data_IF_449578277573
#
_entry.id   IF_449578277573
#
_cell.length_a   1.000
_cell.length_b   1.000
_cell.length_c   1.000
_cell.angle_alpha   90.00
_cell.angle_beta   90.00
_cell.angle_gamma   90.00
#
_symmetry.space_group_name_H-M   'P 1'
#
loop_
_entity.id
_entity.type
_entity.pdbx_description
1 polymer ?
#
# COMPACT_ATOMS: atom_id res chain seq x y z
N UNK A 1 2.59 5.57 34.50
CA UNK A 1 3.85 5.20 33.36
C UNK A 1 3.75 6.17 32.40
N UNK A 2 5.12 6.99 32.22
CA UNK A 2 5.21 7.74 30.99
C UNK A 2 4.86 7.21 29.57
N UNK A 3 4.69 5.74 29.13
CA UNK A 3 4.49 5.23 27.89
C UNK A 3 3.06 5.40 27.74
N UNK A 4 2.27 4.80 29.04
CA UNK A 4 0.58 4.59 29.17
C UNK A 4 0.44 5.90 28.93
N UNK A 5 0.78 6.98 29.38
CA UNK A 5 -0.15 8.63 28.78
C UNK A 5 0.72 9.08 27.64
N UNK A 6 1.37 8.37 27.08
CA UNK A 6 1.74 8.68 25.73
C UNK A 6 0.86 7.84 24.83
N UNK A 7 0.44 6.70 25.18
CA UNK A 7 -0.71 5.63 24.51
C UNK A 7 -2.49 6.73 24.71
N UNK A 8 -2.07 7.02 25.94
CA UNK A 8 -3.42 7.70 25.97
C UNK A 8 -3.83 8.89 24.81
N UNK A 9 -2.79 9.81 25.19
CA UNK A 9 -2.51 11.00 24.87
C UNK A 9 -2.95 10.70 23.20
N UNK A 10 -2.52 9.70 22.48
CA UNK A 10 -2.48 9.56 20.90
C UNK A 10 -3.70 9.17 20.67
N UNK A 11 -4.59 8.24 21.35
CA UNK A 11 -5.90 7.52 21.32
C UNK A 11 -7.47 8.87 21.83
N UNK A 12 -6.41 9.72 22.49
CA UNK A 12 -7.06 11.17 22.57
C UNK A 12 -7.29 12.17 21.33
N UNK A 13 -6.16 11.96 20.22
CA UNK A 13 -6.36 12.63 18.92
C UNK A 13 -6.74 14.08 19.44
N UNK A 14 -5.62 15.10 20.94
CA UNK A 14 -5.81 16.30 20.78
C UNK A 14 -7.30 16.80 21.33
N UNK A 15 -8.53 15.94 21.90
CA UNK A 15 -9.29 15.96 22.56
C UNK A 15 -8.43 16.31 24.35
N UNK A 16 -8.92 16.77 25.49
CA UNK A 16 -9.02 16.55 25.94
C UNK A 16 -9.73 16.11 27.22
N UNK A 17 -11.39 16.39 26.86
CA UNK A 17 -12.24 15.71 27.00
C UNK A 17 -11.91 14.38 26.96
N UNK A 18 -11.58 13.66 26.19
CA UNK A 18 -11.51 12.26 25.64
C UNK A 18 -10.03 11.66 26.48
N UNK A 19 -9.18 12.06 26.65
CA UNK A 19 -7.54 12.28 27.19
C UNK A 19 -8.86 11.91 28.79
N UNK A 20 -9.12 12.77 29.40
CA UNK A 20 -9.66 12.71 30.44
C UNK A 20 -10.67 11.35 30.70
N UNK A 21 -11.69 11.07 30.03
CA UNK A 21 -12.63 9.97 30.19
C UNK A 21 -11.34 8.48 29.64
N UNK A 22 -10.28 8.73 29.02
CA UNK A 22 -9.83 7.34 28.62
C UNK A 22 -8.64 6.97 30.11
N UNK A 23 -8.17 8.33 30.92
CA UNK A 23 -7.44 8.40 32.00
C UNK A 23 -8.75 7.30 33.05
N UNK A 24 -9.50 8.49 32.99
CA UNK A 24 -10.18 7.83 34.23
C UNK A 24 -10.84 6.17 34.05
N UNK A 25 -11.41 5.69 32.88
CA UNK A 25 -11.11 4.15 32.16
C UNK A 25 -9.83 3.25 32.79
N UNK A 26 -8.80 4.33 32.30
CA UNK A 26 -7.30 2.82 32.76
C UNK A 26 -7.10 2.88 34.34
N UNK A 27 -7.57 4.22 34.73
CA UNK A 27 -7.46 4.02 36.15
C UNK A 27 -8.49 2.92 36.84
N UNK A 28 -9.69 2.58 35.83
CA UNK A 28 -10.58 1.91 36.98
C UNK A 28 -10.20 0.21 36.33
N UNK A 29 -9.84 0.43 34.72
CA UNK A 29 -9.19 -0.97 34.88
C UNK A 29 -8.14 -1.44 35.40
N UNK A 30 -6.96 -0.98 35.66
CA UNK A 30 -5.61 -1.27 36.47
C UNK A 30 -5.69 -1.07 37.52
N UNK A 31 -6.80 -1.23 38.27
CA UNK A 31 -6.56 -1.24 40.18
C UNK A 31 -6.33 0.26 40.79
N UNK A 32 -6.42 1.68 40.04
CA UNK A 32 -5.54 2.43 40.48
C UNK A 32 -4.50 2.80 40.10
N UNK A 33 -3.71 1.74 38.93
CA UNK A 33 -2.70 2.19 38.43
C UNK A 33 -2.71 2.32 36.94
N UNK A 34 -2.00 3.18 36.42
CA UNK A 34 -2.12 3.03 34.89
C UNK A 34 -0.82 2.91 34.41
N UNK A 35 -0.93 1.47 34.15
CA UNK A 35 0.12 0.87 33.60
C UNK A 35 0.21 0.69 32.06
N UNK A 36 1.20 0.64 31.27
CA UNK A 36 1.05 0.16 29.70
C UNK A 36 0.64 -0.99 29.38
N UNK A 37 0.65 -1.60 29.80
CA UNK A 37 -0.17 -3.39 29.77
C UNK A 37 -1.69 -2.51 29.92
N UNK A 38 -2.18 -2.95 30.88
CA UNK A 38 -3.61 -2.18 30.89
C UNK A 38 -4.22 -1.05 30.08
N UNK A 39 -3.22 -0.28 29.96
CA UNK A 39 -3.72 0.79 29.06
C UNK A 39 -3.80 0.46 27.36
N UNK A 40 -2.68 -0.35 26.99
CA UNK A 40 -2.51 -0.92 25.92
C UNK A 40 -4.15 -2.22 25.49
N UNK A 41 -4.19 -2.84 26.25
CA UNK A 41 -5.28 -3.88 26.48
C UNK A 41 -6.35 -2.96 26.23
N UNK A 42 -7.31 -1.92 27.17
CA UNK A 42 -8.04 -1.00 27.54
C UNK A 42 -7.94 -0.62 25.81
N UNK A 43 -7.12 -0.24 25.14
CA UNK A 43 -7.50 0.53 23.79
C UNK A 43 -7.46 -0.81 22.79
N UNK A 44 -6.81 -1.61 22.86
CA UNK A 44 -6.66 -2.55 21.76
C UNK A 44 -5.55 -2.54 20.99
N UNK A 45 -4.62 -1.33 21.42
CA UNK A 45 -3.58 -1.45 20.44
C UNK A 45 -2.23 -2.19 20.77
N UNK A 46 -1.59 -2.39 19.63
CA UNK A 46 -0.19 -3.26 19.88
C UNK A 46 0.68 -2.40 20.66
N UNK A 47 1.33 -3.08 21.09
CA UNK A 47 2.48 -2.55 21.55
C UNK A 47 3.78 -2.47 20.42
N UNK A 48 4.41 -1.32 20.30
CA UNK A 48 5.37 -0.70 19.23
C UNK A 48 6.54 -1.88 19.28
N UNK A 49 6.61 -2.72 20.34
CA UNK A 49 7.79 -4.47 19.91
C UNK A 49 7.13 -5.18 18.90
N UNK A 50 5.33 -5.33 19.20
CA UNK A 50 4.88 -6.45 17.93
C UNK A 50 4.56 -6.19 17.43
N UNK A 51 4.00 -4.48 17.09
CA UNK A 51 4.19 -4.31 15.86
C UNK A 51 5.85 -4.08 14.85
N UNK A 52 6.60 -3.81 15.44
CA UNK A 52 8.12 -3.89 15.07
C UNK A 52 8.37 -5.43 14.34
N UNK A 53 7.99 -6.12 15.52
CA UNK A 53 8.14 -7.82 15.07
C UNK A 53 7.68 -8.12 13.97
N UNK A 54 6.50 -7.93 13.59
CA UNK A 54 5.25 -7.79 12.34
C UNK A 54 6.34 -7.18 10.90
N UNK A 55 6.68 -5.79 11.38
CA UNK A 55 7.27 -5.40 10.03
C UNK A 55 8.77 -6.55 10.06
N UNK A 56 9.59 -6.90 11.01
CA UNK A 56 10.52 -7.57 10.55
C UNK A 56 10.05 -8.78 9.80
N UNK A 57 9.47 -9.66 10.09
CA UNK A 57 8.61 -10.83 9.67
C UNK A 57 8.82 -10.66 8.19
N UNK A 58 7.82 -9.34 8.05
CA UNK A 58 7.29 -8.85 6.87
C UNK A 58 8.91 -8.53 5.66
N UNK A 59 10.13 -8.10 6.39
CA UNK A 59 11.02 -7.53 5.52
C UNK A 59 12.06 -8.87 5.74
N UNK A 60 11.67 -10.00 6.48
CA UNK A 60 12.41 -11.09 6.07
C UNK A 60 11.83 -11.96 5.28
N UNK A 61 10.73 -11.82 4.69
CA UNK A 61 10.05 -12.67 4.05
C UNK A 61 9.33 -13.99 4.80
N UNK A 62 9.56 -14.28 6.18
CA UNK A 62 9.42 -15.14 7.10
C UNK A 62 7.55 -15.03 7.25
N UNK A 63 6.29 -15.67 6.05
CA UNK A 63 5.49 -15.72 6.25
C UNK A 63 4.51 -16.57 7.23
N UNK A 64 5.17 -17.84 8.29
CA UNK A 64 5.08 -18.34 9.04
C UNK A 64 5.23 -17.55 10.36
N UNK A 65 6.26 -16.84 10.53
CA UNK A 65 6.30 -15.62 11.81
C UNK A 65 4.93 -14.47 11.88
N UNK A 66 5.06 -14.35 10.32
CA UNK A 66 4.34 -13.36 10.30
C UNK A 66 2.64 -13.44 10.52
N UNK A 67 2.08 -14.79 10.58
CA UNK A 67 0.91 -15.78 10.29
C UNK A 67 1.12 -16.05 12.42
N UNK A 68 2.05 -16.50 13.14
CA UNK A 68 1.95 -17.07 14.29
C UNK A 68 1.60 -15.33 15.01
N UNK A 69 2.60 -14.28 14.84
CA UNK A 69 2.23 -12.99 15.06
C UNK A 69 0.85 -12.48 15.01
N UNK A 70 -0.07 -12.21 13.99
CA UNK A 70 -1.74 -12.08 13.86
C UNK A 70 -1.85 -12.78 14.89
N UNK A 71 -1.84 -14.44 14.44
CA UNK A 71 -2.79 -15.11 15.67
C UNK A 71 -2.35 -14.48 17.04
N UNK A 72 -1.57 -14.37 17.21
CA UNK A 72 -1.58 -13.62 18.87
C UNK A 72 -2.03 -12.45 19.09
N UNK A 73 -1.98 -11.49 18.24
CA UNK A 73 -2.73 -10.43 18.01
C UNK A 73 -4.23 -10.37 17.66
N UNK A 74 -4.48 -11.42 17.23
CA UNK A 74 -6.23 -11.99 17.32
C UNK A 74 -6.88 -12.31 18.88
N UNK A 75 -5.60 -13.12 18.93
CA UNK A 75 -5.69 -13.74 20.66
C UNK A 75 -6.17 -12.43 21.41
N UNK A 76 -5.11 -11.74 21.52
CA UNK A 76 -5.26 -10.54 22.33
C UNK A 76 -6.48 -9.15 22.32
N UNK A 77 -7.44 -9.42 21.17
CA UNK A 77 -8.23 -8.95 20.87
C UNK A 77 -7.99 -7.24 20.20
N UNK A 78 -7.06 -7.38 19.20
CA UNK A 78 -6.28 -6.29 18.86
C UNK A 78 -7.26 -5.53 17.64
N UNK A 79 -7.38 -3.67 17.72
CA UNK A 79 -8.32 -3.11 16.51
C UNK A 79 -7.33 -3.67 15.35
N UNK A 80 -7.46 -4.08 14.10
CA UNK A 80 -7.23 -4.81 12.63
C UNK A 80 -6.54 -3.17 12.48
N UNK A 81 -7.43 -2.29 12.29
CA UNK A 81 -6.67 -1.04 11.53
C UNK A 81 -6.08 -0.38 12.17
N UNK A 82 -6.17 -0.39 13.21
CA UNK A 82 -4.98 -0.18 14.48
C UNK A 82 -3.28 -0.45 14.11
N UNK A 83 -3.25 -1.86 13.98
CA UNK A 83 -2.02 -2.16 13.94
C UNK A 83 -1.72 -2.08 12.53
N UNK A 84 -2.66 -1.57 11.30
CA UNK A 84 -1.89 -1.21 9.66
C UNK A 84 -1.67 0.36 10.09
N UNK A 85 -2.12 0.74 10.92
CA UNK A 85 -1.57 1.85 10.90
C UNK A 85 -0.37 2.48 12.11
N UNK A 86 0.51 1.59 13.11
CA UNK A 86 1.01 1.81 13.83
C UNK A 86 2.49 0.68 12.93
N UNK A 87 1.88 0.00 11.94
CA UNK A 87 2.99 -1.25 10.46
C UNK A 87 3.39 -0.02 9.98
N UNK A 88 2.64 1.28 9.38
CA UNK A 88 2.89 1.98 9.05
C UNK A 88 3.84 3.55 8.91
N UNK A 89 3.39 3.92 10.52
CA UNK A 89 3.86 4.39 11.27
C UNK A 89 5.53 4.36 11.40
N UNK A 90 5.95 3.16 11.65
CA UNK A 90 7.14 2.17 12.11
C UNK A 90 8.61 2.39 10.78
N UNK A 91 7.10 1.48 9.97
CA UNK A 91 7.61 2.10 8.56
C UNK A 91 8.40 3.64 8.13
N UNK A 92 7.12 4.18 8.28
CA UNK A 92 7.79 6.13 8.05
C UNK A 92 9.07 6.35 8.77
N UNK A 93 8.78 5.78 10.27
CA UNK A 93 10.15 6.19 10.96
C UNK A 93 11.66 5.29 10.69
N UNK A 94 11.47 4.37 9.89
CA UNK A 94 12.32 3.45 9.60
C UNK A 94 13.03 4.31 8.31
N UNK A 95 12.21 5.00 7.47
CA UNK A 95 12.26 5.85 6.14
C UNK A 95 13.05 7.06 6.36
N UNK A 96 12.70 7.54 7.99
CA UNK A 96 13.22 8.65 8.26
C UNK A 96 14.43 8.23 8.84
N UNK A 97 14.76 7.53 9.58
CA UNK A 97 15.94 6.99 9.96
C UNK A 97 17.38 7.07 9.04
N UNK A 98 16.47 6.12 7.90
CA UNK A 98 17.28 6.05 6.30
C UNK A 98 18.11 7.30 5.89
N UNK A 99 17.63 8.61 6.31
CA UNK A 99 17.57 9.87 5.89
C UNK A 99 18.80 10.75 6.77
N UNK A 100 17.90 10.37 8.25
CA UNK A 100 18.96 11.18 9.37
C UNK A 100 18.64 10.47 10.68
N UNK A 101 20.20 9.52 10.31
CA UNK A 101 20.09 8.92 11.64
C UNK A 101 19.64 9.75 13.39
N UNK A 102 19.72 10.79 13.34
CA UNK A 102 19.26 11.36 14.67
C UNK A 102 17.68 11.82 14.74
N UNK A 103 16.67 10.90 13.55
CA UNK A 103 15.83 11.51 13.53
C UNK A 103 14.64 10.79 14.38
N UNK A 104 15.06 9.41 14.82
CA UNK A 104 14.45 9.02 16.30
C UNK A 104 14.35 9.74 17.59
N UNK A 105 12.67 10.11 17.79
CA UNK A 105 12.71 10.70 19.71
C UNK A 105 12.90 10.15 20.25
N UNK A 106 13.29 10.45 21.64
CA UNK A 106 13.42 9.78 22.73
C UNK A 106 12.05 8.76 23.04
N UNK A 107 11.09 8.54 22.47
CA UNK A 107 9.64 8.00 22.65
C UNK A 107 9.82 6.64 22.24
N UNK A 108 10.67 6.03 21.33
CA UNK A 108 10.66 4.84 20.84
C UNK A 108 12.22 3.85 21.36
N UNK A 109 12.90 4.32 22.47
CA UNK A 109 14.29 3.92 22.81
C UNK A 109 14.27 2.86 23.04
N UNK A 110 12.60 2.06 23.60
CA UNK A 110 13.36 0.59 23.60
C UNK A 110 13.44 -0.02 22.30
N UNK A 111 13.10 -0.16 21.01
CA UNK A 111 12.96 -0.27 20.01
C UNK A 111 14.13 0.38 19.36
N UNK A 112 14.58 1.22 19.33
CA UNK A 112 15.55 2.48 18.70
C UNK A 112 16.48 1.47 17.96
N UNK A 113 17.46 0.61 18.82
CA UNK A 113 18.23 -0.16 17.89
C UNK A 113 17.89 -1.26 16.93
N UNK A 114 16.51 -1.76 17.15
CA UNK A 114 15.99 -3.09 16.28
C UNK A 114 15.80 -1.83 14.90
N UNK A 115 15.04 -0.56 14.93
CA UNK A 115 14.84 0.02 13.77
C UNK A 115 15.89 0.37 13.28
N UNK A 116 17.34 1.02 13.63
CA UNK A 116 18.56 1.35 13.36
C UNK A 116 18.95 -0.07 12.09
N UNK A 117 18.57 -0.94 13.07
CA UNK A 117 19.12 -2.16 12.21
C UNK A 117 18.29 -2.62 11.05
N UNK A 118 17.08 -2.01 11.20
CA UNK A 118 16.29 -2.35 9.73
C UNK A 118 16.38 -1.31 8.66
N UNK A 119 16.63 -0.27 9.18
CA UNK A 119 16.81 1.29 8.60
C UNK A 119 18.00 0.72 7.38
N UNK A 120 18.82 -0.27 8.11
CA UNK A 120 20.50 -0.40 7.56
C UNK A 120 20.51 -1.55 6.41
N UNK A 121 19.38 -2.60 6.66
CA UNK A 121 19.35 -3.92 5.98
C UNK A 121 18.17 -3.42 4.47
N UNK A 122 17.56 -3.07 4.95
CA UNK A 122 15.97 -3.26 3.85
C UNK A 122 16.26 -1.60 2.95
N UNK A 123 16.63 -2.18 1.62
CA UNK A 123 16.26 -0.65 0.63
C UNK A 123 15.68 0.32 1.02
N UNK A 124 15.44 1.38 1.01
CA UNK A 124 14.57 2.42 1.06
C UNK A 124 13.30 2.00 -0.28
N UNK A 125 13.83 1.42 -0.93
CA UNK A 125 12.19 1.29 -2.26
C UNK A 125 11.74 -0.04 -2.01
N UNK A 126 12.20 -0.70 -0.61
CA UNK A 126 11.26 -1.63 -0.53
C UNK A 126 10.76 -1.33 1.07
N UNK A 127 11.38 -0.38 1.68
CA UNK A 127 10.34 0.37 2.71
C UNK A 127 9.01 1.25 2.14
N UNK A 128 9.06 2.18 1.26
CA UNK A 128 7.86 2.54 0.28
C UNK A 128 7.11 1.85 -0.27
N UNK A 129 7.63 0.28 -0.93
CA UNK A 129 6.71 -0.41 -1.18
C UNK A 129 5.74 -1.10 -0.34
N UNK A 130 6.52 -1.23 1.29
CA UNK A 130 5.40 -2.24 2.19
C UNK A 130 4.64 -0.80 2.44
N UNK A 131 5.35 0.65 2.65
CA UNK A 131 4.23 1.14 3.01
C UNK A 131 2.93 1.79 2.60
N UNK A 132 3.64 1.88 1.03
CA UNK A 132 2.07 1.51 0.20
C UNK A 132 1.32 0.48 0.01
N UNK A 133 1.72 -0.37 0.74
CA UNK A 133 0.83 -1.57 0.67
C UNK A 133 0.24 -1.78 1.88
N UNK A 134 0.42 -1.56 2.69
CA UNK A 134 0.03 -0.68 4.23
C UNK A 134 -1.21 -0.29 4.30
N UNK A 135 -0.69 1.28 3.21
CA UNK A 135 -1.79 1.99 3.23
C UNK A 135 -3.19 1.44 2.30
N UNK A 136 -2.88 1.11 1.21
CA UNK A 136 -3.90 0.41 0.38
C UNK A 136 -5.12 -0.69 1.45
N UNK A 137 -4.18 -1.32 1.80
CA UNK A 137 -4.23 -2.69 2.52
C UNK A 137 -5.50 -1.63 3.53
N UNK A 138 -5.10 -0.84 4.44
CA UNK A 138 -6.16 0.09 5.25
C UNK A 138 -7.34 0.58 4.19
N UNK A 139 -6.75 1.28 3.41
CA UNK A 139 -8.14 1.70 2.84
C UNK A 139 -8.98 0.78 2.35
N UNK A 140 -8.86 -0.60 2.01
CA UNK A 140 -9.37 -1.68 1.27
C UNK A 140 -10.30 -2.41 2.60
N UNK A 141 -9.48 -2.30 3.28
CA UNK A 141 -10.42 -2.85 5.13
C UNK A 141 -11.87 -2.79 5.32
N UNK A 142 -12.50 -1.31 5.34
CA UNK A 142 -13.66 -1.77 5.14
C UNK A 142 -14.80 -2.57 4.24
N UNK A 143 -13.88 -2.65 3.19
CA UNK A 143 -14.53 -3.94 2.01
C UNK A 143 -14.30 -4.76 2.11
N UNK A 144 -13.14 -5.45 2.75
CA UNK A 144 -13.12 -7.03 3.47
C UNK A 144 -14.18 -7.33 3.91
N UNK A 145 -14.41 -8.59 3.73
CA UNK A 145 -15.30 -9.57 4.45
C UNK A 145 -15.42 -9.65 5.68
N UNK A 146 -14.34 -9.67 6.35
CA UNK A 146 -14.29 -9.34 7.82
C UNK A 146 -12.66 -8.72 7.77
N UNK A 147 -12.47 -7.93 8.84
CA UNK A 147 -11.49 -7.22 9.17
C UNK A 147 -9.63 -7.69 9.16
N UNK A 148 -9.76 -9.29 10.04
CA UNK A 148 -8.51 -10.18 10.20
C UNK A 148 -7.89 -10.23 8.65
N UNK A 149 -9.22 -10.71 8.09
CA UNK A 149 -8.71 -11.58 6.70
C UNK A 149 -8.36 -10.40 6.01
N UNK A 150 -8.71 -9.46 6.02
CA UNK A 150 -8.49 -8.00 5.34
C UNK A 150 -6.91 -7.58 5.31
N UNK A 151 -6.67 -7.69 6.56
CA UNK A 151 -4.99 -7.38 7.34
C UNK A 151 -4.25 -8.59 6.56
N UNK A 152 -4.84 -9.77 7.09
CA UNK A 152 -3.79 -10.96 6.53
C UNK A 152 -3.52 -10.84 4.93
N UNK A 153 -4.54 -10.43 4.25
CA UNK A 153 -4.58 -10.51 2.32
C UNK A 153 -3.81 -9.39 2.19
N UNK A 154 -3.28 -8.08 3.30
CA UNK A 154 -2.58 -7.21 3.13
C UNK A 154 -0.98 -7.47 3.09
N UNK A 155 -1.09 -8.34 4.32
CA UNK A 155 0.33 -9.45 4.82
C UNK A 155 0.83 -9.84 4.15
N UNK A 156 -0.09 -10.46 3.69
CA UNK A 156 1.05 -11.77 2.22
C UNK A 156 0.56 -11.38 0.98
N UNK A 157 -0.01 -10.01 0.54
CA UNK A 157 0.85 -9.26 -0.69
C UNK A 157 1.69 -8.76 -0.14
N UNK A 158 1.96 -8.20 0.64
CA UNK A 158 3.67 -7.69 0.95
C UNK A 158 4.90 -8.74 0.97
N UNK A 159 4.57 -9.46 1.63
CA UNK A 159 5.59 -10.89 1.32
C UNK A 159 5.21 -11.38 -0.44
N UNK A 160 4.51 -11.58 -0.67
CA UNK A 160 4.62 -11.78 -2.32
C UNK A 160 5.37 -10.46 -3.37
N UNK A 161 5.28 -9.29 -2.64
CA UNK A 161 6.13 -8.45 -3.51
C UNK A 161 7.65 -8.32 -3.14
N UNK A 162 8.01 -9.01 -1.50
CA UNK A 162 9.39 -9.09 -1.32
C UNK A 162 10.19 -9.53 -2.62
N UNK A 163 11.31 -8.52 -3.24
CA UNK A 163 12.12 -8.55 -4.20
C UNK A 163 13.03 -9.72 -3.80
N UNK A 164 12.56 -10.84 -4.39
CA UNK A 164 13.41 -11.82 -4.70
C UNK A 164 14.70 -11.87 -5.40
N UNK A 165 16.19 -12.01 -4.64
CA UNK A 165 16.94 -12.46 -5.75
C UNK A 165 16.83 -13.24 -6.53
N UNK A 166 16.62 -12.61 -7.63
CA UNK A 166 16.34 -13.61 -8.83
C UNK A 166 17.68 -15.06 -8.55
N UNK A 167 16.09 -16.30 -8.32
CA UNK A 167 17.03 -17.03 -8.81
C UNK A 167 17.87 -17.35 -10.26
N UNK A 168 19.53 -17.67 -10.03
CA UNK A 168 20.15 -17.93 -11.04
C UNK A 168 19.63 -18.78 -11.96
N UNK A 169 19.17 -18.05 -13.16
CA UNK A 169 18.43 -19.05 -14.13
C UNK A 169 18.87 -20.12 -14.38
N UNK A 170 18.60 -21.05 -14.16
CA UNK A 170 19.60 -22.64 -15.06
C UNK A 170 20.15 -22.28 -16.03
N UNK A 171 21.26 -22.52 -16.19
CA UNK A 171 21.79 -22.26 -17.58
C UNK A 171 21.20 -23.41 -18.45
N UNK A 172 20.63 -22.82 -19.10
CA UNK A 172 19.92 -23.58 -20.20
C UNK A 172 21.39 -23.78 -21.32
N UNK A 173 21.87 -25.74 -21.47
CA UNK A 173 22.91 -25.38 -21.86
C UNK A 173 22.83 -24.73 -23.04
N UNK A 174 23.69 -23.34 -23.71
CA UNK A 174 23.57 -23.13 -24.50
C UNK A 174 24.18 -24.03 -25.80
N UNK A 175 22.94 -24.85 -26.83
CA UNK A 175 23.68 -25.83 -27.94
C UNK A 175 24.94 -24.72 -28.50
N UNK A 176 26.04 -24.90 -28.27
CA UNK A 176 26.69 -24.46 -29.22
C UNK A 176 26.29 -24.91 -30.65
N UNK A 177 25.45 -24.46 -31.36
CA UNK A 177 25.62 -24.84 -32.80
C UNK A 177 27.22 -24.35 -33.42
N UNK A 178 28.00 -25.85 -33.39
CA UNK A 178 28.97 -25.36 -34.35
C UNK A 178 28.93 -25.40 -35.85
N UNK A 179 30.02 -23.66 -36.35
CA UNK A 179 29.50 -23.71 -37.55
C UNK A 179 30.12 -24.83 -38.34
N UNK A 180 29.04 -24.89 -39.62
CA UNK A 180 28.90 -25.89 -40.79
C UNK A 180 30.00 -25.23 -41.13
N UNK A 181 31.16 -25.89 -41.71
CA UNK A 181 32.16 -25.45 -42.18
C UNK A 181 31.69 -25.72 -44.02
N UNK A 182 31.96 -24.53 -44.93
CA UNK A 182 31.26 -24.40 -46.21
C UNK A 182 32.07 -25.44 -46.91
N UNK A 183 30.86 -26.52 -47.58
CA UNK A 183 31.41 -27.21 -48.65
C UNK A 183 31.86 -26.88 -50.18
N UNK A 184 32.66 -27.17 -50.52
CA UNK A 184 32.92 -26.52 -52.07
C UNK A 184 31.91 -25.99 -52.87
N UNK A 185 32.08 -25.10 -53.38
CA UNK A 185 32.31 -24.94 -55.40
C UNK A 185 31.60 -25.62 -55.88
N UNK A 186 30.04 -25.40 -56.58
CA UNK A 186 30.28 -26.16 -58.05
C UNK A 186 29.71 -24.91 -59.12
N UNK A 187 29.91 -24.77 -59.78
CA UNK A 187 29.97 -23.71 -60.73
C UNK A 187 28.70 -23.62 -61.66
N UNK A 188 27.74 -22.60 -62.27
CA UNK A 188 27.19 -22.03 -62.62
C UNK A 188 26.06 -22.19 -63.48
N UNK A 189 24.82 -22.14 -63.84
CA UNK A 189 24.13 -22.17 -64.86
C UNK A 189 23.23 -21.55 -64.48
N UNK A 190 23.25 -20.70 -65.75
CA UNK A 190 22.56 -19.54 -66.33
C UNK A 190 20.68 -19.15 -66.16
N UNK A 191 20.47 -18.41 -65.65
CA UNK A 191 19.73 -17.57 -65.67
C UNK A 191 17.95 -17.88 -66.33
N UNK A 192 16.80 -17.29 -66.44
CA UNK A 192 16.37 -16.20 -66.74
C UNK A 192 15.75 -15.15 -65.64
N UNK A 193 15.72 -13.81 -65.79
CA UNK A 193 15.21 -12.66 -64.93
C UNK A 193 13.74 -13.06 -65.30
N UNK A 194 13.35 -12.59 -64.14
CA UNK A 194 11.86 -11.87 -63.85
C UNK A 194 11.95 -10.95 -62.95
N UNK A 195 10.71 -10.27 -63.76
CA UNK A 195 10.60 -8.40 -63.27
C UNK A 195 10.55 -7.58 -61.74
N UNK A 196 10.53 -7.42 -61.10
CA UNK A 196 10.26 -7.07 -59.66
C UNK A 196 8.66 -6.54 -60.00
N UNK A 197 8.29 -7.24 -59.03
CA UNK A 197 6.72 -6.92 -58.20
C UNK A 197 6.69 -6.21 -57.04
N UNK A 198 5.49 -5.41 -56.88
CA UNK A 198 5.60 -4.01 -56.41
C UNK A 198 5.53 -4.33 -55.20
N UNK A 199 5.88 -3.44 -54.34
CA UNK A 199 5.54 -2.95 -52.40
C UNK A 199 4.29 -3.48 -51.97
N UNK A 200 4.30 -4.38 -51.30
CA UNK A 200 2.87 -4.75 -50.82
C UNK A 200 2.92 -3.25 -49.65
N UNK A 201 1.64 -2.83 -49.57
CA UNK A 201 1.31 -1.68 -48.50
C UNK A 201 0.69 -2.44 -47.19
N UNK A 202 1.40 -1.78 -46.57
CA UNK A 202 0.85 -2.04 -45.33
C UNK A 202 -1.10 -2.00 -45.01
N UNK A 203 -0.84 -3.38 -44.92
CA UNK A 203 -2.38 -3.47 -44.23
C UNK A 203 -3.02 -3.04 -43.29
N UNK A 204 -3.66 -1.78 -42.98
CA UNK A 204 -4.72 -1.45 -42.28
C UNK A 204 -4.96 -2.94 -41.77
N UNK A 205 -4.81 -3.24 -39.69
CA UNK A 205 -5.51 -4.08 -39.43
C UNK A 205 -6.92 -3.53 -38.81
N UNK A 206 -8.17 -3.51 -39.37
CA UNK A 206 -9.38 -3.19 -38.79
C UNK A 206 -9.61 -3.13 -37.68
N UNK A 207 -9.51 -2.59 -36.72
CA UNK A 207 -9.79 -2.41 -35.17
C UNK A 207 -11.52 -3.04 -34.87
N UNK A 208 -11.07 -4.36 -34.06
CA UNK A 208 -12.56 -4.87 -33.67
C UNK A 208 -13.51 -4.49 -33.74
N UNK A 209 -14.42 -4.28 -33.85
CA UNK A 209 -16.02 -4.09 -33.90
C UNK A 209 -16.49 -4.03 -31.93
N UNK A 210 -15.69 -4.49 -31.18
CA UNK A 210 -15.87 -4.44 -30.02
C UNK A 210 -14.99 -2.76 -29.37
N UNK A 211 -13.75 -2.76 -29.73
CA UNK A 211 -12.84 -1.77 -29.63
C UNK A 211 -13.98 -0.60 -30.47
N UNK A 212 -14.24 -0.38 -31.13
CA UNK A 212 -15.05 0.95 -31.60
C UNK A 212 -16.33 0.85 -31.17
N UNK A 213 -17.37 0.14 -30.40
CA UNK A 213 -18.83 0.44 -29.87
C UNK A 213 -18.14 0.57 -28.02
N UNK A 214 -16.92 0.70 -27.60
CA UNK A 214 -16.44 0.58 -26.32
C UNK A 214 -16.17 2.33 -26.94
N UNK A 215 -15.38 2.49 -27.84
CA UNK A 215 -15.12 4.26 -28.15
C UNK A 215 -16.52 4.91 -28.02
N UNK A 216 -16.96 4.70 -29.51
CA UNK A 216 -18.77 5.03 -28.96
C UNK A 216 -19.73 5.08 -27.95
N UNK A 217 -19.19 4.50 -26.87
CA UNK A 217 -20.43 4.25 -25.58
C UNK A 217 -19.46 5.13 -24.94
N UNK A 218 -18.20 5.87 -24.61
CA UNK A 218 -17.27 6.60 -23.84
C UNK A 218 -17.87 8.01 -24.78
N UNK A 219 -17.84 8.25 -25.82
CA UNK A 219 -18.17 9.23 -26.49
C UNK A 219 -19.85 10.00 -25.91
N UNK A 220 -20.38 8.68 -26.00
CA UNK A 220 -22.04 9.53 -25.71
C UNK A 220 -22.20 9.32 -24.30
N UNK A 221 -20.90 9.03 -23.09
CA UNK A 221 -20.91 9.12 -21.91
C UNK A 221 -20.70 10.72 -21.32
N UNK A 222 -19.35 11.15 -21.82
CA UNK A 222 -19.00 12.37 -22.33
C UNK A 222 -20.08 13.67 -22.25
N UNK A 223 -20.76 13.78 -23.32
CA UNK A 223 -21.52 14.17 -24.14
C UNK A 223 -23.09 14.66 -22.84
N UNK A 224 -23.31 13.25 -22.45
CA UNK A 224 -24.17 13.26 -21.42
C UNK A 224 -24.12 14.30 -20.40
N UNK A 225 -22.86 14.06 -19.44
CA UNK A 225 -22.14 14.56 -18.44
C UNK A 225 -22.09 16.27 -18.80
N UNK A 226 -21.59 16.65 -20.15
CA UNK A 226 -21.61 18.30 -20.53
C UNK A 226 -23.05 18.80 -20.05
N UNK A 227 -24.15 18.10 -20.98
CA UNK A 227 -25.33 18.23 -20.75
C UNK A 227 -25.98 18.66 -19.16
N UNK A 228 -25.56 17.87 -18.71
CA UNK A 228 -25.97 18.28 -16.85
C UNK A 228 -25.42 19.26 -16.52
N UNK A 229 -24.00 19.38 -16.66
CA UNK A 229 -23.20 21.04 -16.37
C UNK A 229 -24.17 22.16 -16.25
N UNK A 230 -24.16 22.32 -18.19
CA UNK A 230 -24.98 23.25 -18.73
C UNK A 230 -26.23 23.65 -17.58
N UNK A 231 -27.01 22.81 -17.03
CA UNK A 231 -28.55 23.11 -16.71
C UNK A 231 -28.60 23.74 -14.87
N UNK A 232 -27.38 23.54 -14.83
CA UNK A 232 -26.77 23.93 -13.06
C UNK A 232 -26.57 25.38 -12.41
N UNK A 233 -26.38 26.21 -13.69
CA UNK A 233 -25.75 27.37 -14.00
C UNK A 233 -26.63 28.67 -14.39
N UNK A 234 -28.07 28.56 -13.59
CA UNK A 234 -28.83 29.71 -13.80
C UNK A 234 -29.60 30.57 -12.61
N UNK A 235 -28.44 31.78 -12.09
CA UNK A 235 -29.17 32.20 -11.23
C UNK A 235 -30.67 32.75 -11.16
N UNK A 236 -31.13 32.23 -9.74
CA UNK A 236 -32.75 32.78 -9.27
C UNK A 236 -32.21 34.56 -9.19
N UNK A 237 -32.88 34.87 -10.31
CA UNK A 237 -32.80 36.60 -9.58
C UNK A 237 -34.04 36.81 -8.89
N UNK A 238 -33.07 37.86 -8.09
CA UNK A 238 -34.17 38.86 -7.48
C UNK A 238 -35.83 38.95 -6.93
N UNK A 239 -36.32 38.79 -5.66
CA UNK A 239 -37.72 39.20 -5.36
C UNK A 239 -37.38 40.36 -4.29
N UNK A 240 -37.76 41.48 -4.74
CA UNK A 240 -38.24 42.67 -3.39
C UNK A 240 -38.17 42.26 -2.23
N UNK A 241 -37.90 43.54 -1.45
CA UNK A 241 -38.43 44.13 -0.09
C UNK A 241 -39.61 44.39 -0.62
N UNK A 242 -39.94 44.31 1.17
CA UNK A 242 -41.39 44.76 1.22
C UNK A 242 -40.88 45.74 3.25
N UNK A 243 -41.57 47.48 3.20
CA UNK A 243 -40.85 48.02 4.32
C UNK A 243 -41.47 47.81 5.71
N UNK A 244 -41.00 47.91 6.55
CA UNK A 244 -41.60 47.78 8.13
C UNK A 244 -42.55 49.22 8.05
N UNK A 245 -43.75 49.13 9.07
CA UNK A 245 -44.06 50.22 9.43
C UNK A 245 -44.51 50.04 11.05
N UNK A 246 -44.15 51.22 11.72
CA UNK A 246 -44.06 50.95 12.97
C UNK A 246 -45.81 50.85 14.22
N UNK A 247 -45.81 50.47 14.74
CA UNK A 247 -46.36 50.78 16.26
C UNK A 247 -45.82 50.23 17.15
#
# INVERSE_FOLDING_TARGET
>A
EPRALQLLARAADGSLRDALSLTDQAIASGDGQVSTDAVSTMLGTLDDDQALSLVEAVVAADGERVMTLVNDAAARGIEWEALLVEMSALLHRIAMVQLSPAALGSDMAAIEQRMRELARIVPPTDVQLYYQTLLIGRKELPYAPDRRMGVEMTLLRALAFHPRMPLPEPEVPRQSFAPVAPTAVMTPTQVPQQQPAPAQQQQNVPLSDATSQVLAARSQLQRAQGATKAKKSEPAAASRARPVNNA
#
